data_IF_864140315361
#
_entry.id   IF_864140315361
#
_cell.length_a   1.000
_cell.length_b   1.000
_cell.length_c   1.000
_cell.angle_alpha   90.00
_cell.angle_beta   90.00
_cell.angle_gamma   90.00
#
_symmetry.space_group_name_H-M   'P 1'
#
loop_
_entity.id
_entity.type
_entity.pdbx_description
1 polymer ?
#
# COMPACT_ATOMS: atom_id res chain seq x y z
N UNK A 1 -0.07 -5.63 -13.42
CA UNK A 1 1.46 -5.41 -12.20
C UNK A 1 1.04 -6.89 -12.03
N UNK A 2 1.06 -7.74 -11.17
CA UNK A 2 0.81 -8.99 -10.50
C UNK A 2 0.58 -9.89 -11.52
N UNK A 3 -0.04 -10.08 -12.89
CA UNK A 3 -0.07 -11.19 -13.49
C UNK A 3 1.00 -11.13 -14.58
N UNK A 4 1.86 -9.70 -15.06
CA UNK A 4 2.79 -9.69 -15.79
C UNK A 4 3.87 -9.88 -14.95
N UNK A 5 4.15 -10.10 -13.59
CA UNK A 5 5.38 -10.31 -12.50
C UNK A 5 4.76 -11.89 -12.46
N UNK A 6 3.68 -12.44 -12.58
CA UNK A 6 3.42 -13.96 -12.66
C UNK A 6 4.19 -14.37 -13.96
N UNK A 7 3.65 -13.97 -14.87
CA UNK A 7 4.73 -14.38 -16.23
C UNK A 7 5.88 -14.31 -16.38
N UNK A 8 6.51 -13.39 -15.82
CA UNK A 8 7.65 -12.96 -15.79
C UNK A 8 8.75 -14.03 -14.97
N UNK A 9 7.92 -14.28 -13.68
CA UNK A 9 8.61 -15.34 -12.57
C UNK A 9 8.39 -17.00 -13.46
N UNK A 10 7.74 -17.04 -14.02
CA UNK A 10 7.00 -18.48 -14.93
C UNK A 10 8.44 -18.40 -16.22
N UNK A 11 8.61 -17.30 -16.71
CA UNK A 11 9.33 -17.25 -17.86
C UNK A 11 11.00 -17.57 -17.00
N UNK A 12 11.12 -16.90 -16.34
CA UNK A 12 12.68 -17.37 -15.51
C UNK A 12 13.06 -18.46 -15.14
N UNK A 13 11.74 -19.40 -14.29
CA UNK A 13 11.72 -20.50 -13.68
C UNK A 13 11.90 -21.43 -15.27
N UNK A 14 11.16 -21.53 -16.23
CA UNK A 14 11.19 -22.54 -17.35
C UNK A 14 12.85 -21.86 -18.18
N UNK A 15 13.33 -20.85 -17.85
CA UNK A 15 14.35 -20.53 -18.80
C UNK A 15 15.44 -19.91 -18.13
N UNK A 16 15.32 -21.01 -16.82
CA UNK A 16 16.63 -20.66 -15.98
C UNK A 16 18.63 -21.10 -16.48
N UNK A 17 18.64 -19.87 -17.11
CA UNK A 17 19.79 -19.95 -17.64
C UNK A 17 20.49 -19.14 -17.48
N UNK A 18 21.97 -18.32 -17.15
CA UNK A 18 22.51 -17.19 -16.97
C UNK A 18 22.37 -16.26 -17.82
N UNK A 19 22.46 -16.73 -19.31
CA UNK A 19 22.22 -15.82 -20.60
C UNK A 19 20.48 -15.45 -20.42
N UNK A 20 19.84 -16.08 -20.27
CA UNK A 20 18.42 -15.84 -20.34
C UNK A 20 18.08 -14.92 -19.19
N UNK A 21 18.52 -15.37 -17.95
CA UNK A 21 18.37 -14.45 -16.87
C UNK A 21 18.16 -12.98 -17.01
N UNK A 22 19.68 -12.40 -17.29
CA UNK A 22 20.31 -11.17 -17.98
C UNK A 22 18.94 -10.84 -18.75
N UNK A 23 18.10 -11.11 -19.23
CA UNK A 23 17.53 -10.48 -20.64
C UNK A 23 16.10 -10.45 -20.12
N UNK A 24 15.83 -11.08 -19.11
CA UNK A 24 14.35 -11.05 -18.37
C UNK A 24 14.25 -9.96 -17.29
N UNK A 25 15.25 -9.90 -16.40
CA UNK A 25 15.73 -8.84 -16.09
C UNK A 25 15.67 -7.42 -16.14
N UNK A 26 16.48 -7.59 -17.45
CA UNK A 26 16.26 -5.94 -18.23
C UNK A 26 14.80 -5.73 -19.18
N UNK A 27 14.15 -6.73 -19.04
CA UNK A 27 12.34 -6.57 -19.35
C UNK A 27 11.62 -6.22 -17.88
N UNK A 28 12.28 -7.05 -16.96
CA UNK A 28 11.34 -6.16 -15.97
C UNK A 28 11.53 -5.00 -15.68
N UNK A 29 12.68 -4.61 -15.47
CA UNK A 29 12.99 -3.16 -15.36
C UNK A 29 12.33 -2.54 -16.03
N UNK A 30 12.33 -2.35 -17.33
CA UNK A 30 11.89 -1.44 -18.44
C UNK A 30 10.42 -1.88 -17.92
N UNK A 31 9.81 -2.84 -17.98
CA UNK A 31 8.10 -2.66 -17.74
C UNK A 31 7.79 -2.48 -16.04
N UNK A 32 8.40 -2.37 -15.44
CA UNK A 32 8.51 -1.40 -14.14
C UNK A 32 8.42 -0.16 -14.08
N UNK A 33 9.44 0.89 -15.25
CA UNK A 33 10.00 1.96 -15.05
C UNK A 33 11.16 2.48 -14.21
N UNK A 34 11.83 1.29 -14.40
CA UNK A 34 13.23 1.33 -13.37
C UNK A 34 14.35 2.09 -14.08
N UNK A 35 14.56 2.03 -14.62
CA UNK A 35 15.25 3.11 -15.90
C UNK A 35 14.74 4.39 -16.07
N UNK A 36 13.40 4.21 -16.38
CA UNK A 36 13.06 5.88 -16.04
C UNK A 36 13.41 6.28 -14.34
N UNK A 37 13.07 5.83 -13.67
CA UNK A 37 13.45 6.44 -12.27
C UNK A 37 15.07 6.93 -11.69
N UNK A 38 15.76 6.19 -12.91
CA UNK A 38 17.16 7.12 -12.39
C UNK A 38 17.49 8.44 -13.71
N UNK A 39 16.56 8.54 -14.27
CA UNK A 39 17.19 10.16 -14.84
C UNK A 39 16.40 10.51 -13.70
N UNK A 40 15.57 10.77 -12.33
CA UNK A 40 15.58 11.62 -11.47
C UNK A 40 16.70 11.99 -10.81
N UNK A 41 17.09 13.38 -10.42
CA UNK A 41 18.31 13.84 -10.06
C UNK A 41 18.61 13.48 -8.73
N UNK A 42 17.25 13.27 -7.70
CA UNK A 42 17.35 12.67 -6.76
C UNK A 42 16.34 11.89 -6.54
N UNK A 43 15.97 10.55 -6.14
CA UNK A 43 14.71 9.61 -5.67
C UNK A 43 14.95 10.03 -4.58
N UNK A 44 13.92 10.54 -3.97
CA UNK A 44 13.33 10.50 -2.42
C UNK A 44 13.24 9.30 -1.75
N UNK A 45 12.90 7.93 -2.61
CA UNK A 45 12.29 6.72 -2.51
C UNK A 45 13.05 5.77 -1.21
N UNK A 46 14.32 5.91 -1.62
CA UNK A 46 15.65 5.14 -0.65
C UNK A 46 15.25 5.54 0.75
N UNK A 47 15.84 7.37 0.99
CA UNK A 47 15.50 8.12 2.13
C UNK A 47 14.39 8.17 3.02
N UNK A 48 13.56 8.37 2.12
CA UNK A 48 11.99 8.71 2.76
C UNK A 48 11.43 7.79 3.78
N UNK A 49 11.43 6.81 3.38
CA UNK A 49 10.99 5.60 3.66
C UNK A 49 11.67 5.28 4.83
N UNK A 50 12.89 4.46 5.20
CA UNK A 50 13.39 4.91 6.30
C UNK A 50 13.33 5.77 7.21
N UNK A 51 13.37 7.00 6.60
CA UNK A 51 13.16 8.35 7.49
C UNK A 51 11.77 8.39 8.27
N UNK A 52 10.99 7.93 7.60
CA UNK A 52 9.47 8.11 8.27
C UNK A 52 9.93 6.78 9.27
N UNK A 53 9.90 5.36 8.66
CA UNK A 53 9.70 4.51 9.65
C UNK A 53 10.86 3.91 10.97
N UNK A 54 12.18 4.84 10.45
CA UNK A 54 13.23 4.55 12.00
C UNK A 54 12.70 5.72 12.70
N UNK A 55 11.93 6.63 12.45
CA UNK A 55 11.87 7.91 13.15
C UNK A 55 10.52 7.34 14.14
N UNK A 56 9.72 6.97 13.44
CA UNK A 56 7.99 6.85 13.90
C UNK A 56 8.11 5.49 15.14
N UNK A 57 9.08 4.16 15.15
CA UNK A 57 9.20 3.12 15.50
C UNK A 57 10.43 3.15 16.33
N UNK A 58 10.25 2.06 17.60
CA UNK A 58 11.04 1.46 18.16
C UNK A 58 11.76 0.35 17.51
N UNK A 59 13.08 0.59 17.04
CA UNK A 59 13.59 -0.20 16.26
C UNK A 59 14.81 -0.91 17.38
N UNK A 60 15.55 -2.25 16.59
CA UNK A 60 16.39 -2.90 17.57
C UNK A 60 18.06 -2.21 17.83
N UNK A 61 18.72 -2.22 18.81
CA UNK A 61 19.43 -0.50 18.68
C UNK A 61 20.99 -1.76 18.38
N UNK A 62 21.20 -2.77 18.22
CA UNK A 62 22.46 -3.77 18.40
C UNK A 62 22.28 -4.40 17.12
N UNK A 63 23.25 -5.00 16.18
CA UNK A 63 23.49 -5.94 14.88
C UNK A 63 22.76 -7.28 15.69
N UNK A 64 23.43 -7.89 17.14
CA UNK A 64 22.56 -9.03 17.57
C UNK A 64 21.25 -8.89 18.04
N UNK A 65 20.90 -7.75 17.90
CA UNK A 65 19.29 -7.68 18.30
C UNK A 65 18.53 -7.71 17.36
N UNK A 66 19.10 -7.40 16.26
CA UNK A 66 18.04 -7.41 14.82
C UNK A 66 18.59 -8.81 14.27
N UNK A 67 19.84 -9.58 14.67
CA UNK A 67 19.69 -11.13 14.45
C UNK A 67 18.22 -11.91 15.16
N UNK A 68 18.61 -12.02 16.37
CA UNK A 68 17.29 -12.18 17.06
C UNK A 68 15.79 -12.06 16.05
N UNK A 69 15.72 -10.31 15.87
CA UNK A 69 14.24 -10.14 15.40
C UNK A 69 13.87 -10.91 13.95
N UNK A 70 15.49 -10.95 13.25
CA UNK A 70 15.54 -11.62 11.69
C UNK A 70 15.07 -13.39 12.22
N UNK A 71 15.78 -13.96 13.55
CA UNK A 71 15.69 -15.71 13.23
C UNK A 71 14.05 -15.76 14.06
N UNK A 72 13.30 -14.79 14.71
CA UNK A 72 12.03 -14.65 15.28
C UNK A 72 11.00 -14.74 14.29
N UNK A 73 11.25 -13.59 13.62
CA UNK A 73 10.35 -13.48 12.01
C UNK A 73 10.70 -14.53 11.08
N UNK A 74 11.69 -15.30 10.99
CA UNK A 74 12.31 -16.37 10.12
C UNK A 74 11.34 -17.85 10.50
N UNK A 75 10.97 -18.08 11.55
CA UNK A 75 9.99 -18.77 12.76
C UNK A 75 8.41 -18.74 11.97
N UNK A 76 8.02 -17.57 12.21
CA UNK A 76 7.13 -17.12 11.99
C UNK A 76 6.44 -17.19 10.23
N UNK A 77 7.40 -16.68 9.70
CA UNK A 77 7.07 -16.17 8.39
C UNK A 77 7.83 -16.87 7.20
N UNK A 78 8.99 -17.51 7.26
CA UNK A 78 9.64 -18.28 6.81
C UNK A 78 10.27 -17.20 6.24
N UNK A 79 11.64 -17.30 4.88
CA UNK A 79 12.14 -16.77 4.81
C UNK A 79 11.99 -15.44 4.25
N UNK A 80 10.85 -14.82 3.99
CA UNK A 80 10.29 -13.21 3.84
C UNK A 80 10.64 -12.82 5.16
N UNK A 81 9.94 -13.46 6.35
CA UNK A 81 10.04 -13.07 7.80
C UNK A 81 11.65 -12.47 7.77
N UNK A 82 12.75 -13.24 7.50
CA UNK A 82 13.71 -12.69 7.31
C UNK A 82 14.42 -11.50 6.75
N UNK A 83 13.97 -11.42 5.71
CA UNK A 83 14.46 -10.91 4.16
C UNK A 83 13.80 -9.63 4.82
N UNK A 84 12.57 -9.34 4.88
CA UNK A 84 11.95 -8.02 5.63
C UNK A 84 12.05 -7.24 6.90
N UNK A 85 13.08 -8.38 8.18
CA UNK A 85 13.42 -7.52 9.05
C UNK A 85 14.68 -7.00 8.55
N UNK A 86 15.81 -7.83 7.73
CA UNK A 86 16.82 -7.42 7.42
C UNK A 86 16.67 -5.63 6.53
N UNK A 87 15.85 -6.02 5.75
CA UNK A 87 15.43 -5.00 4.97
C UNK A 87 15.04 -3.77 5.61
N UNK A 88 14.87 -3.64 6.71
CA UNK A 88 14.66 -2.22 7.75
C UNK A 88 16.09 -2.05 8.95
N UNK A 89 17.08 -2.85 8.63
CA UNK A 89 18.34 -2.58 8.85
C UNK A 89 19.09 -1.36 9.36
N UNK A 90 18.76 -0.60 8.05
CA UNK A 90 18.81 0.58 7.95
C UNK A 90 18.48 1.37 9.07
N UNK A 91 17.72 1.32 10.24
CA UNK A 91 17.20 1.99 11.28
C UNK A 91 18.14 1.67 12.53
N UNK A 92 19.13 0.61 11.86
CA UNK A 92 20.34 0.39 13.32
C UNK A 92 21.14 1.75 13.62
N UNK A 93 21.33 2.29 12.64
CA UNK A 93 22.65 3.16 12.86
C UNK A 93 21.54 5.11 12.73
N UNK A 94 20.67 5.12 13.02
CA UNK A 94 19.43 6.16 12.58
C UNK A 94 19.85 7.21 13.89
N UNK A 95 19.65 7.92 13.70
CA UNK A 95 20.01 9.16 14.72
C UNK A 95 19.09 8.93 16.26
N UNK A 96 19.54 8.92 17.25
CA UNK A 96 18.54 8.62 18.50
C UNK A 96 17.78 9.89 18.97
N UNK A 97 18.26 11.34 18.09
CA UNK A 97 16.89 12.22 18.22
C UNK A 97 16.12 12.13 17.89
N UNK A 98 16.07 11.61 16.48
CA UNK A 98 14.56 11.12 15.91
C UNK A 98 13.91 10.35 16.58
N UNK A 99 13.88 10.08 17.81
CA UNK A 99 12.81 9.28 17.73
C UNK A 99 12.52 10.22 19.46
N UNK A 100 12.66 11.29 19.84
CA UNK A 100 12.29 11.79 21.13
C UNK A 100 10.63 12.47 20.94
N UNK A 101 10.27 12.83 19.21
CA UNK A 101 9.28 13.79 18.72
C UNK A 101 8.37 12.67 18.70
N UNK A 102 8.38 11.28 18.84
CA UNK A 102 7.89 10.33 17.89
C UNK A 102 6.43 9.89 18.94
N UNK A 103 4.96 9.99 18.23
CA UNK A 103 3.97 9.90 19.27
C UNK A 103 3.58 8.33 18.97
N UNK A 104 3.32 7.85 20.26
CA UNK A 104 3.35 6.27 20.09
C UNK A 104 2.23 6.07 21.09
N UNK A 105 1.10 7.15 21.10
CA UNK A 105 -0.09 7.15 21.92
C UNK A 105 -0.40 7.86 22.60
N UNK A 106 -1.31 8.08 23.58
CA UNK A 106 -2.14 7.18 23.08
C UNK A 106 -3.27 8.00 22.14
N UNK A 107 -3.93 6.77 21.14
CA UNK A 107 -4.20 7.06 20.14
C UNK A 107 -6.18 7.21 19.99
N UNK A 108 -6.74 7.73 21.41
CA UNK A 108 -7.48 7.88 21.69
C UNK A 108 -8.18 9.15 21.86
N UNK A 109 -7.86 9.97 20.76
CA UNK A 109 -8.52 11.47 20.60
C UNK A 109 -9.83 11.26 19.51
N UNK A 110 -10.66 11.97 19.97
CA UNK A 110 -12.13 11.95 19.61
C UNK A 110 -11.87 13.49 18.01
N UNK A 111 -12.06 12.43 17.01
CA UNK A 111 -11.84 13.67 16.17
C UNK A 111 -13.41 14.71 15.80
N UNK A 112 -13.48 15.74 15.68
CA UNK A 112 -14.73 16.34 15.12
C UNK A 112 -15.51 15.55 13.82
N UNK A 113 -14.85 15.66 12.80
CA UNK A 113 -15.13 14.53 12.13
C UNK A 113 -14.93 13.08 12.04
N UNK A 114 -15.37 11.96 11.61
CA UNK A 114 -15.28 10.95 11.32
C UNK A 114 -14.11 10.51 10.92
N UNK A 115 -13.24 9.64 11.25
CA UNK A 115 -12.15 8.80 10.19
C UNK A 115 -12.54 7.61 9.42
N UNK A 116 -11.84 7.81 8.64
CA UNK A 116 -12.52 6.56 7.42
C UNK A 116 -10.93 5.83 7.59
N UNK A 117 -10.67 4.65 8.04
CA UNK A 117 -9.64 3.69 7.80
C UNK A 117 -9.84 2.99 7.22
N UNK A 118 -8.77 2.39 5.81
CA UNK A 118 -9.11 1.79 4.57
C UNK A 118 -8.20 0.38 4.66
N UNK A 119 -8.19 -0.78 5.13
CA UNK A 119 -7.95 -1.95 5.07
C UNK A 119 -7.89 -2.71 3.93
N UNK A 120 -7.06 -3.51 3.27
CA UNK A 120 -7.00 -4.72 2.37
C UNK A 120 -6.93 -6.25 2.91
N UNK A 121 -7.29 -6.92 2.97
CA UNK A 121 -7.08 -8.15 3.58
C UNK A 121 -5.59 -8.79 3.35
N UNK A 122 -5.40 -8.31 2.03
CA UNK A 122 -4.15 -9.12 1.54
C UNK A 122 -2.89 -8.05 1.04
N UNK A 123 -2.68 -7.12 2.11
CA UNK A 123 -1.86 -6.06 2.00
C UNK A 123 -0.23 -6.42 2.01
N UNK A 124 0.57 -6.85 1.60
CA UNK A 124 2.20 -7.46 1.95
C UNK A 124 2.78 -6.53 2.49
N UNK A 125 2.29 -4.90 2.79
CA UNK A 125 3.47 -3.62 3.06
C UNK A 125 2.44 -3.85 4.82
N UNK A 126 1.07 -3.57 4.88
CA UNK A 126 0.59 -2.93 6.10
C UNK A 126 -0.44 -3.96 6.22
N UNK A 127 -0.13 -4.62 7.41
CA UNK A 127 -1.01 -5.78 8.25
C UNK A 127 -1.98 -5.56 7.93
N UNK A 128 -3.38 -5.79 7.33
CA UNK A 128 -5.05 -5.70 7.28
C UNK A 128 -5.36 -5.69 8.99
N UNK A 129 -4.63 -6.46 10.12
CA UNK A 129 -5.20 -6.12 11.23
C UNK A 129 -4.55 -4.93 12.04
N UNK A 130 -3.64 -4.19 11.25
CA UNK A 130 -3.30 -2.67 11.92
C UNK A 130 -4.22 -1.65 11.32
N UNK A 131 -5.32 -1.82 10.13
CA UNK A 131 -6.64 -0.96 10.28
C UNK A 131 -7.11 -1.66 10.97
N UNK A 132 -8.03 -3.03 11.66
CA UNK A 132 -8.54 -3.58 12.65
C UNK A 132 -8.34 -2.63 13.93
N UNK A 133 -7.12 -2.87 14.25
CA UNK A 133 -6.49 -2.04 15.54
C UNK A 133 -6.53 -0.36 15.59
N UNK A 134 -6.21 0.51 14.21
CA UNK A 134 -6.50 1.45 14.06
C UNK A 134 -7.99 2.10 14.12
N UNK A 135 -9.02 1.27 13.78
CA UNK A 135 -10.58 2.07 13.70
C UNK A 135 -10.85 1.55 15.25
N UNK A 136 -10.38 0.79 15.90
CA UNK A 136 -11.06 0.53 17.43
C UNK A 136 -10.22 1.21 18.29
N UNK A 137 -9.15 1.61 18.16
CA UNK A 137 -8.36 3.13 19.21
C UNK A 137 -9.31 4.06 19.09
N UNK A 138 -9.54 4.74 17.50
CA UNK A 138 -10.08 6.25 17.13
C UNK A 138 -11.24 6.06 17.26
N UNK A 139 -12.04 6.69 18.13
CA UNK A 139 -13.23 6.33 19.06
C UNK A 139 -14.86 6.83 17.99
N UNK A 140 -14.11 7.92 16.99
CA UNK A 140 -14.74 8.43 16.05
C UNK A 140 -14.48 7.88 14.62
N UNK A 141 -14.05 6.55 14.20
CA UNK A 141 -13.84 6.14 13.40
C UNK A 141 -14.60 4.79 12.76
N UNK A 142 -14.55 4.45 11.43
CA UNK A 142 -15.13 3.47 10.58
C UNK A 142 -13.94 2.78 9.72
N UNK A 143 -14.19 1.73 9.91
CA UNK A 143 -13.27 0.75 9.02
C UNK A 143 -14.51 0.32 7.70
N UNK A 144 -13.63 0.75 6.69
CA UNK A 144 -13.86 -0.12 5.18
C UNK A 144 -12.65 -1.01 4.97
N UNK A 145 -13.69 -2.42 4.66
CA UNK A 145 -12.21 -3.26 4.46
C UNK A 145 -12.19 -3.82 2.64
N UNK A 146 -11.46 -3.85 1.94
CA UNK A 146 -11.22 -4.36 1.04
C UNK A 146 -10.73 -5.99 0.64
N UNK A 147 -11.66 -6.89 0.82
CA UNK A 147 -11.11 -7.89 0.48
C UNK A 147 -10.31 -8.49 -0.62
N UNK A 148 -9.40 -7.79 -1.16
CA UNK A 148 -8.87 -8.07 -2.34
C UNK A 148 -7.20 -7.48 -1.90
N UNK A 149 -6.11 -7.86 -2.54
CA UNK A 149 -4.75 -7.77 -2.69
C UNK A 149 -4.25 -5.99 -3.19
N UNK A 150 -3.14 -6.36 -2.65
CA UNK A 150 -2.03 -4.94 -3.05
C UNK A 150 -1.76 -4.48 -1.50
N UNK A 151 -0.97 -3.09 -2.07
CA UNK A 151 -0.65 -2.56 -0.94
C UNK A 151 -1.23 -1.10 -1.59
N UNK A 152 -2.34 0.01 -0.29
CA UNK A 152 -3.54 0.85 -0.55
C UNK A 152 -4.25 0.42 -1.56
N UNK A 153 -5.43 0.67 -1.09
CA UNK A 153 -6.61 0.48 -2.23
C UNK A 153 -7.28 1.70 -2.98
N UNK A 154 -7.13 3.39 -2.21
CA UNK A 154 -8.20 4.42 -3.02
C UNK A 154 -7.13 4.77 -3.76
N UNK A 155 -7.56 4.65 -5.33
CA UNK A 155 -7.45 4.90 -7.11
C UNK A 155 -6.15 4.17 -7.14
N UNK A 156 -5.80 2.99 -6.65
CA UNK A 156 -4.67 1.86 -6.63
C UNK A 156 -5.56 0.46 -7.27
N UNK A 157 -6.07 -0.10 -6.46
CA UNK A 157 -6.68 -0.80 -6.43
C UNK A 157 -7.69 -1.02 -7.74
N UNK A 158 -8.04 0.01 -7.93
CA UNK A 158 -9.31 0.00 -9.56
C UNK A 158 -10.51 -0.74 -8.81
N UNK A 159 -10.59 -0.59 -7.62
CA UNK A 159 -12.09 -0.43 -7.26
C UNK A 159 -13.20 0.05 -7.52
N UNK A 160 -14.28 -0.09 -7.49
CA UNK A 160 -15.44 0.81 -7.11
C UNK A 160 -15.78 1.62 -6.64
N UNK A 161 -16.20 0.33 -5.64
CA UNK A 161 -16.68 0.19 -3.67
C UNK A 161 -15.88 0.84 -3.23
N UNK A 162 -14.74 0.77 -2.99
CA UNK A 162 -13.66 1.35 -2.34
C UNK A 162 -13.69 3.43 -3.09
N UNK A 163 -13.01 3.30 -4.14
CA UNK A 163 -12.59 4.40 -4.72
C UNK A 163 -14.21 5.72 -4.81
N UNK A 164 -14.99 4.98 -4.38
CA UNK A 164 -17.02 5.79 -5.07
C UNK A 164 -17.01 5.75 -3.40
N UNK A 165 -16.84 4.48 -2.53
CA UNK A 165 -16.70 5.22 -0.94
C UNK A 165 -15.77 5.92 -0.22
N UNK A 166 -14.49 6.07 -0.68
CA UNK A 166 -13.30 6.99 -0.41
C UNK A 166 -13.55 8.35 -0.65
N UNK A 167 -13.87 8.41 -2.12
CA UNK A 167 -14.25 9.85 -2.90
C UNK A 167 -15.83 10.37 -1.88
N UNK A 168 -16.44 10.08 -1.25
CA UNK A 168 -18.07 10.24 -0.69
C UNK A 168 -17.47 10.90 0.51
N UNK A 169 -16.75 9.87 1.38
CA UNK A 169 -15.91 10.88 2.39
C UNK A 169 -15.24 11.74 2.07
N UNK A 170 -14.64 11.92 1.54
CA UNK A 170 -13.92 13.59 0.90
C UNK A 170 -14.81 14.36 0.83
N UNK A 171 -15.69 14.16 -0.14
CA UNK A 171 -16.87 15.10 -0.29
C UNK A 171 -17.61 15.46 0.82
N UNK A 172 -17.96 14.67 1.60
CA UNK A 172 -19.18 14.84 2.74
C UNK A 172 -18.94 14.34 3.84
N UNK A 173 -17.46 14.05 4.20
CA UNK A 173 -17.56 13.40 5.86
C UNK A 173 -18.25 11.82 5.95
N UNK A 174 -19.37 11.44 4.92
CA UNK A 174 -20.10 10.37 5.10
C UNK A 174 -19.10 9.38 5.23
N UNK A 175 -19.50 8.14 6.35
CA UNK A 175 -18.60 6.58 6.03
C UNK A 175 -19.60 6.03 6.04
N UNK A 176 -19.00 4.30 5.56
CA UNK A 176 -20.10 3.41 5.45
C UNK A 176 -20.85 2.94 6.71
N UNK A 177 -21.39 1.79 6.16
CA UNK A 177 -21.86 0.89 7.35
C UNK A 177 -20.86 0.29 7.95
N UNK A 178 -21.56 -0.07 9.23
CA UNK A 178 -20.40 -1.23 10.08
C UNK A 178 -19.93 -2.01 9.56
N UNK A 179 -18.79 -2.70 9.59
CA UNK A 179 -18.73 -3.83 8.76
C UNK A 179 -18.86 -3.54 7.13
N UNK A 180 -18.41 -2.71 6.94
CA UNK A 180 -18.59 -2.53 5.15
C UNK A 180 -17.23 -3.26 4.61
N UNK A 181 -17.69 -3.99 3.42
CA UNK A 181 -16.42 -4.61 3.12
C UNK A 181 -16.46 -4.61 1.19
N UNK A 182 -15.75 -4.46 0.46
CA UNK A 182 -15.44 -4.11 -1.04
C UNK A 182 -14.61 -5.18 -1.41
N UNK A 183 -15.90 -5.47 -2.19
CA UNK A 183 -15.49 -7.38 -3.00
C UNK A 183 -14.63 -6.78 -4.02
N UNK A 184 -13.16 -7.84 -4.53
CA UNK A 184 -12.76 -7.26 -5.63
C UNK A 184 -13.56 -7.63 -6.89
N UNK A 185 -12.85 -7.02 -7.79
CA UNK A 185 -13.90 -7.33 -9.24
C UNK A 185 -13.30 -8.09 -9.64
N UNK A 186 -12.34 -9.29 -9.44
CA UNK A 186 -11.93 -10.18 -10.37
C UNK A 186 -10.26 -10.75 -9.71
N UNK A 187 -10.30 -11.40 -10.31
CA UNK A 187 -8.90 -12.38 -9.68
C UNK A 187 -7.44 -11.47 -10.23
N UNK A 188 -6.59 -11.33 -9.66
CA UNK A 188 -5.48 -10.39 -10.10
C UNK A 188 -4.45 -11.24 -10.87
N UNK A 189 -4.82 -12.93 -10.99
CA UNK A 189 -4.47 -13.46 -11.70
C UNK A 189 -5.51 -13.87 -12.79
N UNK A 190 -6.66 -13.74 -13.18
CA UNK A 190 -7.38 -13.65 -14.11
C UNK A 190 -6.82 -13.44 -15.67
N UNK A 191 -7.61 -13.88 -16.60
CA UNK A 191 -7.43 -13.74 -17.98
C UNK A 191 -7.33 -11.92 -18.10
N UNK A 192 -5.84 -11.78 -18.28
CA UNK A 192 -5.18 -10.70 -18.49
C UNK A 192 -6.00 -9.71 -19.54
N UNK A 193 -6.72 -9.85 -20.63
CA UNK A 193 -7.95 -9.02 -21.21
C UNK A 193 -8.86 -8.08 -20.51
N UNK A 194 -9.76 -9.22 -19.76
CA UNK A 194 -10.86 -8.85 -18.99
C UNK A 194 -10.74 -8.33 -18.32
N UNK A 195 -9.15 -8.23 -17.18
CA UNK A 195 -9.17 -7.21 -15.83
C UNK A 195 -8.43 -6.39 -16.52
N UNK A 196 -8.04 -5.67 -17.51
CA UNK A 196 -7.34 -4.70 -18.15
C UNK A 196 -8.56 -3.72 -18.72
N UNK A 197 -9.16 -4.53 -19.37
CA UNK A 197 -10.47 -3.45 -19.89
C UNK A 197 -11.59 -3.16 -18.79
N UNK A 198 -11.65 -4.19 -17.74
CA UNK A 198 -12.45 -3.94 -16.84
C UNK A 198 -12.33 -2.67 -15.76
N UNK A 199 -10.63 -2.69 -15.56
CA UNK A 199 -9.45 -1.70 -14.67
C UNK A 199 -9.79 0.05 -15.88
N UNK A 200 -10.05 -0.11 -17.04
CA UNK A 200 -10.02 0.87 -17.93
C UNK A 200 -10.98 1.73 -17.73
N UNK A 201 -12.33 1.11 -17.99
CA UNK A 201 -13.40 1.09 -17.90
C UNK A 201 -13.91 1.74 -16.18
N UNK A 202 -13.27 1.05 -15.07
CA UNK A 202 -13.72 1.90 -13.94
C UNK A 202 -13.14 3.21 -13.45
N UNK A 203 -11.93 3.09 -14.01
CA UNK A 203 -10.62 4.40 -14.02
C UNK A 203 -11.96 5.50 -15.21
N UNK A 204 -12.12 5.19 -16.20
CA UNK A 204 -13.00 6.34 -17.34
C UNK A 204 -14.15 6.73 -16.28
N UNK A 205 -14.72 5.53 -15.68
CA UNK A 205 -16.30 6.19 -15.07
C UNK A 205 -15.69 7.09 -13.50
N UNK A 206 -14.93 6.49 -12.63
CA UNK A 206 -14.93 7.09 -11.23
C UNK A 206 -13.94 9.06 -11.68
N UNK A 207 -12.81 9.03 -12.71
CA UNK A 207 -12.69 10.24 -13.10
C UNK A 207 -13.38 10.73 -13.52
N UNK A 208 -14.34 10.66 -14.62
CA UNK A 208 -15.36 11.24 -14.86
C UNK A 208 -16.96 11.70 -13.98
N UNK A 209 -17.18 11.08 -13.35
CA UNK A 209 -17.63 10.94 -12.06
C UNK A 209 -17.69 12.25 -11.15
N UNK A 210 -15.78 12.15 -10.77
CA UNK A 210 -15.38 13.15 -9.90
C UNK A 210 -15.42 14.15 -10.65
N UNK A 211 -15.00 14.42 -11.92
CA UNK A 211 -14.68 15.55 -12.33
C UNK A 211 -15.66 16.62 -13.10
N UNK A 212 -17.17 15.76 -12.97
CA UNK A 212 -18.48 16.12 -13.07
C UNK A 212 -19.14 16.97 -11.36
N UNK A 213 -18.60 16.16 -10.39
CA UNK A 213 -18.96 16.52 -9.13
C UNK A 213 -17.83 17.55 -9.07
N UNK A 214 -16.82 17.70 -8.84
CA UNK A 214 -16.44 18.89 -9.10
C UNK A 214 -16.63 20.16 -9.81
N UNK A 215 -16.73 19.97 -10.77
CA UNK A 215 -17.35 21.01 -11.57
C UNK A 215 -19.46 21.77 -11.22
N UNK A 216 -19.70 21.11 -10.67
CA UNK A 216 -20.96 21.01 -10.13
C UNK A 216 -21.06 21.93 -8.94
N UNK A 217 -19.95 22.02 -7.70
CA UNK A 217 -19.46 22.20 -6.65
C UNK A 217 -19.31 23.65 -6.51
N UNK A 218 -18.08 23.92 -7.80
CA UNK A 218 -17.36 24.94 -8.50
C UNK A 218 -18.62 26.32 -9.08
N UNK A 219 -19.50 25.87 -9.62
CA UNK A 219 -20.70 26.07 -9.83
C UNK A 219 -21.55 27.29 -8.68
N UNK A 220 -21.92 25.64 -8.14
CA UNK A 220 -22.83 26.61 -6.69
C UNK A 220 -21.99 27.05 -5.52
N UNK A 221 -20.96 27.48 -5.63
CA UNK A 221 -19.99 28.08 -4.49
C UNK A 221 -19.64 29.67 -5.30
N UNK A 222 -20.01 29.56 -6.79
CA UNK A 222 -20.17 31.31 -7.31
C UNK A 222 -21.15 31.74 -7.58
N UNK A 223 -22.49 31.42 -6.90
CA UNK A 223 -23.92 31.99 -6.89
C UNK A 223 -23.94 32.20 -5.22
#
# INVERSE_FOLDING_TARGET
MWPDLAALLADLEANASPATTGAALARMRAGLGLDAARQQAYPNDVEGSPGVACSDSVNPNSFTAWQRAADTSERRSGYFGRLWTWNWSACLPWPGGAGQDRYLGPWTARTASPVLVVGNYFDPATRYQGAVTASRLLPNSRLLSYAGWGHAAFLVAGNFCVDSTVTRYFLSTRVPAAGAVCQPEGSPFGPLAASAQARAKAAATVGGALLQEAARRALTAAE
#
